data_IF_216393826814
#
_entry.id   IF_216393826814
#
_cell.length_a   1.000
_cell.length_b   1.000
_cell.length_c   1.000
_cell.angle_alpha   90.00
_cell.angle_beta   90.00
_cell.angle_gamma   90.00
#
_symmetry.space_group_name_H-M   'P 1'
#
loop_
_entity.id
_entity.type
_entity.pdbx_description
1 polymer ?
#
# COMPACT_ATOMS: atom_id res chain seq x y z
N UNK A 1 -11.29 -6.47 42.14
CA UNK A 1 -11.00 -7.37 40.80
C UNK A 1 -10.04 -7.29 39.70
N UNK A 2 -10.73 -7.09 38.78
CA UNK A 2 -10.26 -6.51 37.41
C UNK A 2 -9.30 -5.74 37.48
N UNK A 3 -10.07 -4.12 37.98
CA UNK A 3 -9.03 -3.38 38.09
C UNK A 3 -7.05 -3.34 38.95
N UNK A 4 -7.54 -4.85 40.14
CA UNK A 4 -5.99 -4.71 41.18
C UNK A 4 -5.21 -5.69 39.98
N UNK A 5 -5.97 -6.59 39.29
CA UNK A 5 -5.17 -7.35 38.50
C UNK A 5 -4.37 -6.67 37.13
N UNK A 6 -5.26 -5.71 36.85
CA UNK A 6 -4.58 -5.04 35.67
C UNK A 6 -3.09 -3.83 36.18
N UNK A 7 -3.84 -3.32 37.37
CA UNK A 7 -2.53 -2.82 37.85
C UNK A 7 -1.32 -3.31 38.13
N UNK A 8 -1.40 -4.52 38.64
CA UNK A 8 -0.60 -5.43 38.97
C UNK A 8 0.16 -6.10 37.35
N UNK A 9 -0.41 -6.28 36.84
CA UNK A 9 -0.12 -6.58 35.37
C UNK A 9 0.96 -5.35 34.54
N UNK A 10 0.01 -4.24 35.08
CA UNK A 10 0.80 -2.65 34.45
C UNK A 10 2.36 -3.04 34.78
N UNK A 11 2.30 -2.86 36.42
CA UNK A 11 3.98 -3.08 36.75
C UNK A 11 4.47 -3.50 36.63
N UNK A 12 4.36 -5.03 36.03
CA UNK A 12 5.63 -6.03 35.16
C UNK A 12 5.89 -5.26 33.94
N UNK A 13 5.31 -4.50 33.39
CA UNK A 13 5.30 -4.10 31.70
C UNK A 13 7.19 -3.28 32.05
N UNK A 14 7.93 -3.96 31.96
CA UNK A 14 9.08 -3.01 32.08
C UNK A 14 10.28 -2.55 30.64
N UNK A 15 9.52 -3.02 30.04
CA UNK A 15 10.26 -2.64 28.77
C UNK A 15 8.97 -2.40 27.78
N UNK A 16 8.55 -1.06 27.37
CA UNK A 16 7.36 -0.54 26.96
C UNK A 16 7.70 0.45 25.41
N UNK A 17 7.49 -0.19 24.37
CA UNK A 17 7.43 0.03 23.43
C UNK A 17 7.59 1.97 22.94
N UNK A 18 7.80 2.69 22.33
CA UNK A 18 7.81 3.81 21.88
C UNK A 18 7.29 4.13 20.24
N UNK A 19 6.87 2.83 19.64
CA UNK A 19 6.25 3.34 18.02
C UNK A 19 5.02 4.00 17.82
N UNK A 20 4.46 4.66 18.99
CA UNK A 20 2.99 5.20 18.93
C UNK A 20 2.16 4.36 18.39
N UNK A 21 1.31 5.44 17.65
CA UNK A 21 0.05 4.95 15.97
C UNK A 21 0.91 3.86 15.23
N UNK A 22 1.75 3.79 15.37
CA UNK A 22 2.80 2.61 14.23
C UNK A 22 3.00 1.71 14.78
N UNK A 23 1.89 0.45 14.03
CA UNK A 23 2.07 -1.00 13.86
C UNK A 23 3.17 -1.51 13.94
N UNK A 24 3.26 -2.78 14.51
CA UNK A 24 4.93 -3.50 14.53
C UNK A 24 5.20 -3.93 12.67
N UNK A 25 3.70 -4.24 12.28
CA UNK A 25 3.57 -4.76 10.57
C UNK A 25 4.19 -3.80 9.99
N UNK A 26 4.17 -2.80 10.20
CA UNK A 26 4.26 -1.85 9.55
C UNK A 26 6.03 -1.06 9.58
N UNK A 27 6.44 -1.54 10.77
CA UNK A 27 7.74 -1.60 11.18
C UNK A 27 8.45 -2.61 10.59
N UNK A 28 8.10 -4.02 10.51
CA UNK A 28 8.76 -5.24 10.16
C UNK A 28 8.94 -4.45 8.78
N UNK A 29 7.57 -4.29 7.72
CA UNK A 29 7.99 -4.21 6.51
C UNK A 29 8.45 -3.35 5.98
N UNK A 30 9.11 -1.85 6.97
CA UNK A 30 9.84 -0.80 6.12
C UNK A 30 11.63 -1.65 6.62
N UNK A 31 11.55 -1.81 7.37
CA UNK A 31 13.00 -2.52 7.90
C UNK A 31 13.03 -3.86 6.61
N UNK A 32 12.13 -4.51 6.26
CA UNK A 32 12.36 -5.75 5.33
C UNK A 32 12.36 -4.73 3.86
N UNK A 33 12.18 -3.46 3.71
CA UNK A 33 12.48 -3.16 2.28
C UNK A 33 13.59 -2.31 2.81
N UNK A 34 14.25 -1.96 3.62
CA UNK A 34 15.56 -1.17 3.77
C UNK A 34 16.66 -2.31 3.98
N UNK A 35 16.12 -3.64 4.16
CA UNK A 35 17.35 -4.72 4.58
C UNK A 35 16.88 -5.81 4.11
N UNK A 36 17.85 -6.76 3.67
CA UNK A 36 17.56 -7.70 3.36
C UNK A 36 16.99 -8.88 4.06
N UNK A 37 17.75 -8.55 5.46
CA UNK A 37 16.99 -9.57 6.49
C UNK A 37 17.06 -8.76 7.78
N UNK A 38 15.78 -9.14 8.38
CA UNK A 38 15.49 -8.25 9.53
C UNK A 38 15.56 -9.08 10.72
N UNK A 39 16.21 -8.89 11.51
CA UNK A 39 16.56 -9.36 12.64
C UNK A 39 15.60 -9.17 13.69
N UNK A 40 15.31 -10.01 14.34
CA UNK A 40 14.17 -9.87 15.47
C UNK A 40 14.59 -8.64 16.91
N UNK A 41 16.42 -8.40 17.10
CA UNK A 41 16.82 -7.73 17.99
C UNK A 41 16.66 -6.01 17.02
N UNK A 42 16.94 -6.18 16.10
CA UNK A 42 16.26 -5.07 15.29
C UNK A 42 15.13 -4.18 15.49
N UNK A 43 14.12 -5.37 15.31
CA UNK A 43 12.79 -4.71 15.51
C UNK A 43 12.55 -4.23 16.84
N UNK A 44 12.97 -5.12 17.83
CA UNK A 44 12.97 -4.75 19.02
C UNK A 44 13.38 -3.39 19.57
N UNK A 45 15.24 -3.62 19.16
CA UNK A 45 15.65 -1.72 18.55
C UNK A 45 14.58 -0.24 18.53
N UNK A 46 14.31 -0.64 17.43
CA UNK A 46 13.72 0.26 16.35
C UNK A 46 12.46 0.80 16.82
N UNK A 47 11.43 -0.49 17.58
CA UNK A 47 10.04 -0.46 18.16
C UNK A 47 10.12 0.43 19.77
N UNK A 48 11.40 -0.01 20.45
CA UNK A 48 11.98 1.17 22.16
C UNK A 48 12.76 1.90 22.13
N UNK A 49 13.12 2.76 20.73
CA UNK A 49 14.09 3.66 20.44
C UNK A 49 13.33 4.86 20.60
N UNK A 50 13.83 5.67 21.34
CA UNK A 50 12.96 7.08 22.29
C UNK A 50 13.81 7.95 21.34
N UNK A 51 12.33 9.05 20.81
CA UNK A 51 12.72 10.28 20.07
C UNK A 51 14.43 11.26 20.18
N UNK A 52 15.04 11.57 19.77
CA UNK A 52 15.85 12.42 20.23
C UNK A 52 14.97 13.59 20.92
N UNK A 53 15.63 14.92 21.84
CA UNK A 53 14.60 16.20 22.04
C UNK A 53 13.82 15.39 22.71
N UNK A 54 13.06 14.48 23.01
CA UNK A 54 12.01 14.27 23.32
C UNK A 54 12.06 13.84 25.06
N UNK A 55 11.09 14.85 25.77
CA UNK A 55 10.90 14.41 27.23
C UNK A 55 10.20 13.18 27.61
N UNK A 56 10.73 12.04 28.40
CA UNK A 56 9.57 10.64 28.62
C UNK A 56 9.73 10.89 30.15
N UNK A 57 8.48 10.39 30.56
CA UNK A 57 8.33 10.53 31.78
C UNK A 57 9.02 9.23 32.57
N UNK A 58 9.12 7.93 31.82
CA UNK A 58 9.98 7.26 32.60
C UNK A 58 11.23 6.66 32.19
N UNK A 59 12.47 6.40 32.98
CA UNK A 59 13.33 5.85 32.62
C UNK A 59 13.42 5.11 31.35
N UNK A 60 14.42 4.95 30.65
CA UNK A 60 14.86 3.66 29.56
C UNK A 60 16.01 2.49 29.68
N UNK A 61 15.92 2.80 31.73
CA UNK A 61 17.48 1.98 31.58
C UNK A 61 17.16 0.80 31.24
N UNK A 62 16.48 -0.40 31.71
CA UNK A 62 16.03 -1.71 31.64
C UNK A 62 15.71 -1.33 30.01
N UNK A 63 15.39 -1.32 29.21
CA UNK A 63 15.45 -1.38 27.79
C UNK A 63 17.17 -1.15 27.47
N UNK A 64 17.30 0.01 28.02
CA UNK A 64 18.65 0.14 27.31
C UNK A 64 19.79 -1.38 27.59
N UNK A 65 19.27 -1.22 28.68
CA UNK A 65 20.41 -2.77 29.69
C UNK A 65 20.20 -3.74 28.53
N UNK A 66 18.92 -4.29 28.07
CA UNK A 66 18.36 -5.44 27.36
C UNK A 66 19.00 -5.41 26.23
N UNK A 67 18.98 -4.00 25.60
CA UNK A 67 19.75 -3.89 23.78
C UNK A 67 21.13 -3.94 24.29
N UNK A 68 21.92 -3.92 25.30
CA UNK A 68 23.03 -4.05 25.87
C UNK A 68 23.48 -5.47 25.38
N UNK A 69 22.71 -6.20 26.27
CA UNK A 69 22.65 -7.14 26.36
C UNK A 69 22.81 -8.09 25.16
N UNK A 70 22.08 -7.86 24.22
CA UNK A 70 21.60 -8.43 22.87
C UNK A 70 22.65 -8.06 21.98
N UNK A 71 23.42 -7.19 22.23
CA UNK A 71 24.57 -6.03 21.29
C UNK A 71 25.96 -7.45 21.92
N UNK A 72 26.13 -7.67 23.17
CA UNK A 72 26.83 -8.68 23.54
C UNK A 72 26.69 -9.52 23.24
N UNK A 73 25.77 -9.93 23.29
CA UNK A 73 25.93 -11.78 23.06
C UNK A 73 26.60 -11.92 21.01
N UNK A 74 25.47 -11.06 20.33
CA UNK A 74 25.89 -10.91 18.80
C UNK A 74 27.04 -10.77 18.59
N UNK A 75 28.02 -9.74 19.39
CA UNK A 75 29.22 -9.74 18.64
C UNK A 75 30.06 -11.02 19.48
N UNK A 76 29.83 -12.09 20.28
CA UNK A 76 30.44 -13.14 20.82
C UNK A 76 29.86 -13.99 19.85
N UNK A 77 29.28 -14.05 19.50
CA UNK A 77 28.73 -15.18 18.36
C UNK A 77 29.15 -15.33 16.94
N UNK A 78 29.81 -13.82 16.42
CA UNK A 78 30.81 -14.05 15.41
C UNK A 78 31.96 -14.54 15.59
N UNK A 79 32.23 -14.69 16.91
CA UNK A 79 33.80 -15.46 17.49
C UNK A 79 33.39 -17.27 17.27
N UNK A 80 31.88 -17.86 18.05
CA UNK A 80 31.54 -19.16 17.95
C UNK A 80 30.81 -19.55 17.03
N UNK A 81 30.98 -20.52 15.86
CA UNK A 81 30.38 -20.99 14.95
C UNK A 81 28.78 -21.57 15.38
N UNK A 82 27.97 -21.26 16.88
CA UNK A 82 26.50 -21.84 17.35
C UNK A 82 26.10 -20.29 16.75
N UNK A 83 25.12 -20.32 16.14
CA UNK A 83 23.64 -18.73 15.92
C UNK A 83 23.11 -19.15 17.00
N UNK A 84 22.79 -18.22 18.09
CA UNK A 84 21.96 -18.32 19.06
C UNK A 84 20.66 -16.59 18.44
N UNK A 85 19.86 -16.59 18.95
CA UNK A 85 18.77 -15.75 18.30
C UNK A 85 19.06 -14.93 20.29
N UNK A 86 19.72 -13.54 19.87
CA UNK A 86 20.60 -12.91 20.85
C UNK A 86 18.90 -12.64 21.53
N UNK A 87 17.91 -12.50 21.51
CA UNK A 87 16.53 -11.91 21.53
C UNK A 87 16.01 -12.69 22.29
N UNK A 88 15.66 -13.98 21.75
CA UNK A 88 15.20 -15.07 23.04
C UNK A 88 16.11 -15.68 23.71
N UNK A 89 17.64 -14.92 23.92
CA UNK A 89 18.05 -15.00 24.68
C UNK A 89 18.16 -14.31 25.85
N UNK A 90 17.62 -12.98 26.06
CA UNK A 90 17.41 -11.87 26.57
C UNK A 90 16.40 -11.94 27.03
N UNK A 91 15.10 -12.16 26.37
CA UNK A 91 13.60 -11.83 26.63
C UNK A 91 12.95 -12.92 26.99
N UNK A 92 13.75 -14.40 26.69
CA UNK A 92 13.33 -15.88 26.79
C UNK A 92 12.75 -16.44 25.57
N UNK A 93 12.17 -17.24 25.52
CA UNK A 93 11.51 -18.46 24.48
C UNK A 93 10.19 -17.19 24.20
N UNK A 94 9.78 -17.64 23.18
CA UNK A 94 8.44 -17.14 21.97
C UNK A 94 7.14 -18.31 22.32
N UNK A 95 6.43 -17.61 23.34
CA UNK A 95 5.18 -18.27 23.85
C UNK A 95 4.52 -19.02 22.87
N UNK A 96 4.17 -20.16 23.10
CA UNK A 96 3.17 -21.02 21.88
C UNK A 96 2.00 -20.14 21.54
N UNK A 97 1.94 -20.26 19.93
CA UNK A 97 0.52 -19.43 19.68
C UNK A 97 0.64 -18.05 19.23
N UNK A 98 1.96 -17.40 19.58
CA UNK A 98 2.28 -15.88 19.41
C UNK A 98 3.62 -15.97 18.53
N UNK A 99 3.45 -14.56 18.22
CA UNK A 99 4.79 -14.10 17.44
C UNK A 99 5.18 -12.95 17.94
N UNK A 100 6.07 -12.70 19.02
CA UNK A 100 6.31 -11.25 19.78
C UNK A 100 6.86 -10.73 18.76
N UNK A 101 6.44 -9.12 18.52
CA UNK A 101 6.98 -8.55 17.59
C UNK A 101 6.77 -8.13 16.40
N UNK A 102 5.85 -9.08 15.82
CA UNK A 102 5.06 -9.00 14.68
C UNK A 102 3.76 -8.45 14.15
N UNK A 103 2.85 -8.11 15.67
CA UNK A 103 2.08 -7.19 15.57
C UNK A 103 0.57 -8.45 16.76
N UNK A 104 -0.92 -8.08 16.32
CA UNK A 104 -1.60 -8.67 16.94
C UNK A 104 -1.89 -9.94 16.48
N UNK A 105 -2.11 -11.34 16.78
CA UNK A 105 -2.55 -12.84 16.16
C UNK A 105 -1.82 -12.86 15.14
N UNK A 106 0.04 -12.28 14.79
CA UNK A 106 0.41 -13.41 14.13
C UNK A 106 1.12 -14.86 15.03
N UNK A 107 1.62 -15.59 13.63
CA UNK A 107 1.82 -16.83 14.19
C UNK A 107 2.72 -17.22 13.47
N UNK A 108 3.83 -18.46 14.13
CA UNK A 108 4.82 -19.25 13.09
C UNK A 108 3.82 -19.61 11.49
N UNK A 109 3.14 -20.38 11.64
CA UNK A 109 2.40 -20.71 10.88
C UNK A 109 1.95 -19.68 10.03
N UNK A 110 1.12 -18.68 10.62
CA UNK A 110 0.91 -17.20 9.40
C UNK A 110 2.48 -16.77 8.38
N UNK A 111 3.36 -16.69 9.11
CA UNK A 111 4.82 -16.37 8.66
C UNK A 111 5.26 -17.37 7.69
N UNK A 112 5.25 -18.46 7.83
CA UNK A 112 5.25 -19.18 7.16
C UNK A 112 4.36 -19.36 5.68
N UNK A 113 3.27 -19.62 5.96
CA UNK A 113 2.35 -19.56 5.07
C UNK A 113 3.03 -18.14 3.54
N UNK A 114 3.09 -17.36 4.12
CA UNK A 114 3.39 -16.16 3.37
C UNK A 114 4.46 -16.38 2.57
N UNK A 115 6.06 -16.96 3.31
CA UNK A 115 7.24 -17.64 2.87
C UNK A 115 6.89 -18.64 2.07
N UNK A 116 5.71 -20.09 1.64
CA UNK A 116 6.31 -20.91 1.02
C UNK A 116 4.78 -20.91 0.00
N UNK A 117 3.94 -19.38 0.24
CA UNK A 117 2.96 -19.34 -0.52
C UNK A 117 3.47 -18.55 -1.75
N UNK A 118 5.07 -18.21 -2.06
CA UNK A 118 5.43 -16.89 -3.06
C UNK A 118 5.91 -18.10 -3.96
N UNK A 119 5.06 -18.65 -4.28
CA UNK A 119 5.24 -19.73 -5.56
C UNK A 119 4.25 -19.53 -6.20
N UNK A 120 3.70 -18.11 -6.46
CA UNK A 120 2.64 -17.69 -7.46
C UNK A 120 3.01 -16.48 -8.03
N UNK A 121 3.70 -16.27 -8.77
CA UNK A 121 4.29 -15.10 -9.56
C UNK A 121 3.49 -14.97 -10.56
N UNK A 122 3.21 -14.29 -10.98
CA UNK A 122 2.51 -13.53 -12.26
C UNK A 122 1.92 -13.63 -13.11
N UNK A 123 0.86 -14.59 -13.45
CA UNK A 123 0.14 -14.83 -14.91
C UNK A 123 -1.59 -14.08 -14.57
N UNK A 124 -1.76 -14.47 -12.65
CA UNK A 124 -3.08 -13.69 -13.28
C UNK A 124 -3.40 -12.23 -12.69
N UNK A 125 -2.07 -11.57 -13.00
CA UNK A 125 -2.41 -10.00 -12.56
C UNK A 125 -1.95 -9.60 -14.06
N UNK A 126 -1.55 -9.65 -15.11
CA UNK A 126 -1.65 -9.46 -16.42
C UNK A 126 -2.80 -9.18 -16.81
N UNK A 127 -3.36 -10.57 -16.49
CA UNK A 127 -5.07 -10.65 -17.29
C UNK A 127 -6.22 -9.92 -16.33
N UNK A 128 -6.02 -9.46 -15.31
CA UNK A 128 -6.75 -8.53 -14.57
C UNK A 128 -6.46 -7.14 -14.38
N UNK A 129 -5.19 -7.00 -14.80
CA UNK A 129 -4.82 -5.35 -15.36
C UNK A 129 -4.97 -4.72 -16.80
N UNK A 130 -5.07 -5.79 -17.58
CA UNK A 130 -5.13 -5.83 -19.00
C UNK A 130 -6.70 -5.29 -19.59
N UNK A 131 -7.33 -6.10 -18.45
CA UNK A 131 -9.24 -5.69 -18.55
C UNK A 131 -9.37 -4.94 -17.56
N UNK A 132 -8.45 -4.81 -16.63
CA UNK A 132 -8.94 -3.10 -15.98
C UNK A 132 -8.71 -1.75 -16.68
N UNK A 133 -7.47 -1.86 -17.73
CA UNK A 133 -6.95 -1.15 -18.53
C UNK A 133 -8.13 -0.83 -19.85
N UNK A 134 -8.47 -2.05 -20.38
CA UNK A 134 -9.34 -2.08 -21.43
C UNK A 134 -10.93 -1.41 -20.97
N UNK A 135 -11.36 -1.22 -19.59
CA UNK A 135 -12.57 -1.00 -19.12
C UNK A 135 -12.12 0.57 -18.79
N UNK A 136 -10.87 1.04 -18.12
CA UNK A 136 -10.58 2.63 -18.36
C UNK A 136 -11.09 3.10 -19.75
N UNK A 137 -10.28 2.40 -20.75
CA UNK A 137 -10.32 2.94 -22.00
C UNK A 137 -12.19 3.35 -22.65
N UNK A 138 -13.05 2.34 -22.41
CA UNK A 138 -14.29 1.97 -22.65
C UNK A 138 -14.84 3.10 -22.07
N UNK A 139 -14.85 3.61 -20.87
CA UNK A 139 -14.93 4.28 -20.43
C UNK A 139 -15.03 5.99 -20.17
N UNK A 140 -13.43 5.76 -21.17
CA UNK A 140 -12.84 7.04 -21.39
C UNK A 140 -13.44 7.55 -22.64
N UNK A 141 -13.68 6.34 -23.75
CA UNK A 141 -14.80 6.87 -25.33
C UNK A 141 -15.77 7.06 -24.51
N UNK A 142 -17.03 6.33 -23.63
CA UNK A 142 -17.85 6.79 -24.08
C UNK A 142 -18.03 8.02 -23.04
N UNK A 143 -17.48 8.86 -22.08
CA UNK A 143 -17.37 9.95 -22.03
C UNK A 143 -16.85 10.86 -22.82
N UNK A 144 -15.70 10.79 -23.64
CA UNK A 144 -15.91 11.60 -24.54
C UNK A 144 -17.35 11.84 -25.84
N UNK A 145 -17.86 10.72 -26.10
CA UNK A 145 -18.90 10.59 -26.70
C UNK A 145 -20.08 11.45 -26.01
N UNK A 146 -20.35 11.43 -24.79
CA UNK A 146 -21.43 11.79 -24.07
C UNK A 146 -20.75 13.36 -24.52
N UNK A 147 -19.73 13.90 -24.41
CA UNK A 147 -19.14 15.31 -23.77
C UNK A 147 -19.56 15.72 -25.38
N UNK A 148 -19.49 14.96 -26.69
CA UNK A 148 -19.78 15.55 -27.98
C UNK A 148 -21.34 15.98 -27.71
N UNK A 149 -21.62 15.23 -27.49
CA UNK A 149 -23.53 15.23 -27.13
C UNK A 149 -24.12 16.49 -26.21
N UNK A 150 -23.75 16.54 -25.67
CA UNK A 150 -23.59 17.54 -24.69
C UNK A 150 -23.12 18.76 -25.28
N UNK A 151 -22.27 18.88 -25.48
CA UNK A 151 -21.72 20.32 -26.86
C UNK A 151 -22.61 20.55 -27.87
N UNK A 152 -23.42 19.34 -28.48
CA UNK A 152 -24.32 19.43 -29.16
C UNK A 152 -25.46 19.77 -28.52
N UNK A 153 -26.19 19.59 -27.92
CA UNK A 153 -27.32 20.43 -27.41
C UNK A 153 -27.24 21.07 -26.40
N UNK A 154 -26.30 21.83 -25.98
CA UNK A 154 -25.82 23.00 -25.92
C UNK A 154 -25.94 23.98 -26.79
N UNK A 155 -25.91 23.53 -27.71
CA UNK A 155 -25.39 24.26 -29.19
C UNK A 155 -26.55 24.38 -29.70
N UNK A 156 -27.29 23.28 -29.44
CA UNK A 156 -28.93 23.59 -30.05
C UNK A 156 -29.75 24.26 -29.49
N UNK A 157 -28.99 24.54 -28.05
CA UNK A 157 -30.03 25.26 -27.27
C UNK A 157 -30.21 27.19 -27.27
N UNK A 158 -28.63 27.34 -27.00
CA UNK A 158 -28.36 28.38 -27.46
C UNK A 158 -28.87 29.02 -28.97
N UNK A 159 -28.79 28.14 -30.13
CA UNK A 159 -29.38 28.69 -31.03
C UNK A 159 -31.03 28.98 -31.07
N UNK A 160 -31.62 27.65 -30.19
CA UNK A 160 -33.16 28.21 -30.23
C UNK A 160 -33.76 29.28 -29.26
N UNK A 161 -32.78 29.85 -28.59
CA UNK A 161 -32.69 30.90 -27.85
C UNK A 161 -32.43 32.11 -28.47
N UNK A 162 -31.81 32.19 -29.27
CA UNK A 162 -31.26 33.36 -30.53
C UNK A 162 -32.12 33.53 -30.59
N UNK A 163 -32.75 32.15 -31.89
CA UNK A 163 -34.25 32.54 -32.66
C UNK A 163 -35.46 33.20 -31.92
N UNK A 164 -35.74 32.97 -30.78
CA UNK A 164 -36.57 33.08 -29.84
C UNK A 164 -36.45 34.71 -30.15
N UNK A 165 -35.46 35.21 -29.39
CA UNK A 165 -34.43 36.38 -28.90
C UNK A 165 -34.87 37.51 -30.56
N UNK A 166 -34.87 36.76 -31.95
CA UNK A 166 -35.03 37.48 -33.07
C UNK A 166 -33.90 37.94 -33.30
N UNK A 167 -32.76 37.34 -33.23
CA UNK A 167 -31.38 37.85 -32.96
C UNK A 167 -30.52 36.78 -34.18
N UNK A 168 -31.31 35.72 -34.63
CA UNK A 168 -31.18 35.24 -36.21
C UNK A 168 -32.03 34.38 -36.89
N UNK A 169 -32.03 34.57 -38.08
CA UNK A 169 -33.00 34.78 -39.09
C UNK A 169 -33.25 32.61 -39.24
N UNK A 170 -34.35 32.10 -39.20
CA UNK A 170 -34.29 30.51 -39.86
C UNK A 170 -33.65 30.34 -40.97
N UNK A 171 -33.86 31.11 -41.80
CA UNK A 171 -33.07 30.53 -43.13
C UNK A 171 -31.35 30.84 -43.61
N UNK A 172 -31.01 31.19 -42.22
CA UNK A 172 -29.69 31.33 -42.20
C UNK A 172 -28.49 29.98 -41.71
N UNK A 173 -29.36 29.20 -41.09
CA UNK A 173 -29.03 28.12 -41.14
C UNK A 173 -28.89 27.02 -41.58
N UNK A 174 -29.54 26.43 -42.72
CA UNK A 174 -30.41 25.59 -43.60
C UNK A 174 -28.27 25.77 -44.59
N UNK A 175 -27.32 27.00 -44.96
CA UNK A 175 -26.86 26.90 -45.40
C UNK A 175 -25.09 26.98 -44.91
N UNK A 176 -25.43 27.09 -43.75
CA UNK A 176 -24.09 26.56 -42.28
C UNK A 176 -23.99 25.40 -42.03
N UNK A 177 -25.22 23.93 -41.78
CA UNK A 177 -24.69 22.95 -41.91
C UNK A 177 -24.30 22.27 -43.04
N UNK A 178 -22.98 22.14 -42.72
CA UNK A 178 -22.03 21.27 -43.32
C UNK A 178 -21.88 20.08 -42.74
N UNK A 179 -22.39 18.47 -43.38
CA UNK A 179 -22.44 17.80 -42.82
C UNK A 179 -20.76 17.46 -42.59
N UNK A 180 -20.14 16.87 -41.15
CA UNK A 180 -18.92 16.17 -40.72
C UNK A 180 -18.89 15.07 -41.76
N UNK A 181 -17.53 15.14 -42.22
CA UNK A 181 -17.10 14.46 -43.27
C UNK A 181 -16.91 13.05 -42.40
N UNK A 182 -17.65 12.21 -42.69
CA UNK A 182 -17.42 10.64 -42.64
C UNK A 182 -16.34 10.13 -42.94
N UNK A 183 -15.10 9.85 -42.34
CA UNK A 183 -13.83 9.35 -43.00
C UNK A 183 -14.38 8.01 -43.46
N UNK A 184 -14.53 8.26 -44.97
CA UNK A 184 -14.21 6.84 -45.97
C UNK A 184 -12.50 6.18 -46.23
N UNK A 185 -12.76 5.19 -45.51
CA UNK A 185 -11.70 4.38 -45.62
C UNK A 185 -11.40 3.80 -47.12
N UNK A 186 -10.83 4.08 -47.83
CA UNK A 186 -10.70 2.99 -49.13
C UNK A 186 -10.04 1.82 -48.51
N UNK A 187 -10.11 0.42 -48.36
CA UNK A 187 -9.40 -0.12 -48.69
C UNK A 187 -9.03 -0.68 -50.29
N UNK A 188 -7.96 -0.55 -50.65
CA UNK A 188 -8.00 -1.05 -51.74
C UNK A 188 -7.13 -2.36 -52.16
N UNK A 189 -8.32 -3.23 -52.39
CA UNK A 189 -7.38 -4.80 -52.56
C UNK A 189 -6.53 -4.80 -53.64
N UNK A 190 -5.11 -4.81 -53.24
CA UNK A 190 -4.09 -5.33 -54.87
C UNK A 190 -3.76 -6.68 -54.37
N UNK A 191 -4.80 -7.22 -54.91
CA UNK A 191 -4.18 -9.04 -55.38
C UNK A 191 -3.08 -9.13 -56.23
N UNK A 192 -2.09 -9.30 -55.65
CA UNK A 192 -1.53 -10.09 -56.68
C UNK A 192 -0.84 -11.44 -56.68
N UNK A 193 -1.14 -11.56 -57.64
CA UNK A 193 -0.18 -13.62 -57.68
C UNK A 193 1.27 -13.42 -58.75
N UNK A 194 1.86 -14.34 -58.12
CA UNK A 194 3.46 -14.51 -58.24
C UNK A 194 4.45 -15.59 -57.36
#
# INVERSE_FOLDING_TARGET
KMSETNTKNRKKLTNPHTAGKKSFSLICNKLENETETVSTKEIFVVTRTRKPGRLYKTSNENTNSKIAEMEEIETQMDTNDQSVDAFSAVIGPEHPGCLRLYGVGVTKTTLKRKAGNSEQPLNVTNDVVQQMQERIQKMEKQMEEQKKTVRQEVFTDVISQLQHAGLIDRNILATLSIPSPRETCNFAQAADQG
#
